data_IF_155949172631
#
_entry.id   IF_155949172631
#
_cell.length_a   1.000
_cell.length_b   1.000
_cell.length_c   1.000
_cell.angle_alpha   90.00
_cell.angle_beta   90.00
_cell.angle_gamma   90.00
#
_symmetry.space_group_name_H-M   'P 1'
#
loop_
_entity.id
_entity.type
_entity.pdbx_description
1 polymer ?
#
# COMPACT_ATOMS: atom_id res chain seq x y z
N UNK A 1 3.49 -11.42 2.17
CA UNK A 1 3.31 -11.33 1.12
C UNK A 1 4.47 -10.61 0.60
N UNK A 2 5.11 -10.24 -0.78
CA UNK A 2 6.52 -9.94 -1.27
C UNK A 2 6.14 -8.79 -2.12
N UNK A 3 6.82 -7.31 -1.65
CA UNK A 3 6.40 -6.15 -2.39
C UNK A 3 8.03 -5.37 -3.18
N UNK A 4 7.93 -4.89 -3.89
CA UNK A 4 8.72 -4.47 -4.67
C UNK A 4 8.60 -2.88 -4.29
N UNK A 5 9.93 -2.30 -4.03
CA UNK A 5 9.92 -1.03 -3.67
C UNK A 5 10.74 -0.26 -5.34
N UNK A 6 10.75 -0.76 -6.04
CA UNK A 6 11.57 -0.28 -7.59
C UNK A 6 11.01 0.76 -7.91
N UNK A 7 9.70 1.12 -7.65
CA UNK A 7 9.47 2.46 -8.41
C UNK A 7 10.08 3.79 -7.45
N UNK A 8 10.14 3.84 -6.54
CA UNK A 8 10.32 4.61 -5.74
C UNK A 8 11.92 4.93 -5.94
N UNK A 9 12.93 3.87 -6.44
CA UNK A 9 14.05 3.67 -6.63
C UNK A 9 14.20 4.28 -8.06
N UNK A 10 13.34 4.17 -8.91
CA UNK A 10 13.28 4.76 -10.32
C UNK A 10 13.49 6.43 -10.41
N UNK A 11 12.35 6.38 -9.01
CA UNK A 11 11.76 7.84 -9.76
C UNK A 11 13.16 8.96 -8.65
N UNK A 12 13.52 8.09 -7.84
CA UNK A 12 14.27 9.56 -6.78
C UNK A 12 16.15 8.95 -7.47
N UNK A 13 16.03 7.97 -8.88
CA UNK A 13 17.36 8.12 -10.03
C UNK A 13 16.79 8.73 -11.27
N UNK A 14 15.58 9.56 -11.44
CA UNK A 14 14.91 9.86 -12.67
C UNK A 14 15.56 8.92 -13.66
N UNK A 15 15.15 7.60 -13.51
CA UNK A 15 15.21 6.46 -14.50
C UNK A 15 13.61 5.94 -15.22
N UNK A 16 13.11 5.64 -16.18
CA UNK A 16 11.89 5.33 -16.83
C UNK A 16 12.04 3.69 -16.52
N UNK A 17 11.00 3.20 -16.76
CA UNK A 17 10.71 1.93 -16.57
C UNK A 17 11.43 1.15 -17.89
N UNK A 18 11.02 2.08 -18.64
CA UNK A 18 11.76 1.69 -20.48
C UNK A 18 12.92 2.29 -20.83
N UNK A 19 13.50 2.65 -19.65
CA UNK A 19 15.14 2.98 -20.15
C UNK A 19 15.65 1.62 -19.45
N UNK A 20 15.18 1.04 -18.40
CA UNK A 20 15.97 0.05 -17.48
C UNK A 20 15.55 -0.96 -18.27
N UNK A 21 14.39 -1.49 -18.69
CA UNK A 21 14.18 -2.43 -19.19
C UNK A 21 15.23 -2.78 -20.41
N UNK A 22 15.46 -1.29 -21.55
CA UNK A 22 16.15 -1.12 -22.40
C UNK A 22 17.81 -2.04 -21.88
N UNK A 23 18.16 -0.94 -20.96
CA UNK A 23 19.87 -1.56 -20.24
C UNK A 23 19.85 -2.44 -19.79
N UNK A 24 18.61 -3.57 -18.96
CA UNK A 24 18.86 -4.62 -18.27
C UNK A 24 18.45 -5.63 -18.97
N UNK A 25 18.51 -5.36 -20.61
CA UNK A 25 18.35 -6.05 -21.36
C UNK A 25 16.62 -7.55 -20.79
N UNK A 26 15.92 -6.86 -19.62
CA UNK A 26 14.86 -7.43 -19.07
C UNK A 26 13.42 -7.35 -20.24
N UNK A 27 12.16 -7.87 -20.05
CA UNK A 27 11.13 -7.58 -20.52
C UNK A 27 10.68 -6.10 -19.78
N UNK A 28 10.18 -5.51 -20.65
CA UNK A 28 9.31 -4.32 -20.29
C UNK A 28 8.16 -4.85 -19.05
N UNK A 29 7.33 -5.84 -19.34
CA UNK A 29 6.28 -6.22 -18.71
C UNK A 29 6.67 -7.18 -17.04
N UNK A 30 7.76 -7.47 -17.21
CA UNK A 30 8.87 -7.81 -15.93
C UNK A 30 9.11 -6.89 -15.07
N UNK A 31 9.68 -5.49 -15.44
CA UNK A 31 9.94 -4.28 -14.44
C UNK A 31 8.63 -3.53 -14.59
N UNK A 32 7.61 -3.32 -15.29
CA UNK A 32 6.55 -3.24 -14.94
C UNK A 32 5.64 -3.47 -13.92
N UNK A 33 5.78 -5.37 -13.62
CA UNK A 33 5.21 -6.32 -12.75
C UNK A 33 5.92 -5.44 -11.56
N UNK A 34 7.10 -5.52 -11.58
CA UNK A 34 7.91 -5.02 -10.17
C UNK A 34 7.44 -3.87 -9.55
N UNK A 35 7.61 -2.71 -10.40
CA UNK A 35 7.22 -1.34 -10.22
C UNK A 35 5.44 -1.28 -9.97
N UNK A 36 4.42 -2.03 -9.98
CA UNK A 36 2.90 -2.29 -10.13
C UNK A 36 2.97 -3.32 -8.79
N UNK A 37 3.98 -3.68 -8.03
CA UNK A 37 3.48 -5.18 -7.61
C UNK A 37 2.55 -6.20 -7.98
N UNK A 38 2.55 -6.63 -9.20
CA UNK A 38 2.00 -7.23 -10.20
C UNK A 38 2.49 -8.50 -10.03
N UNK A 39 3.61 -9.15 -9.87
CA UNK A 39 4.72 -10.26 -10.70
C UNK A 39 4.03 -11.07 -9.67
N UNK A 40 3.71 -12.37 -10.12
CA UNK A 40 3.97 -14.06 -9.68
C UNK A 40 4.75 -14.62 -10.05
N UNK A 41 5.63 -14.36 -10.85
CA UNK A 41 7.21 -14.92 -11.12
C UNK A 41 8.38 -14.22 -11.07
N UNK A 42 9.12 -14.38 -10.61
CA UNK A 42 10.46 -13.77 -10.35
C UNK A 42 11.49 -14.47 -11.67
N UNK A 43 11.87 -13.92 -12.81
CA UNK A 43 13.02 -14.58 -13.68
C UNK A 43 14.71 -13.62 -12.54
N UNK A 44 15.34 -14.83 -12.01
CA UNK A 44 16.23 -14.36 -11.67
C UNK A 44 17.26 -14.17 -13.00
N UNK A 45 17.23 -14.16 -13.48
CA UNK A 45 18.97 -13.76 -14.58
C UNK A 45 18.31 -12.15 -15.04
N UNK A 46 16.93 -11.22 -14.84
CA UNK A 46 16.28 -10.34 -15.17
C UNK A 46 16.66 -9.75 -13.87
N UNK A 47 16.50 -10.66 -12.67
CA UNK A 47 16.87 -9.51 -11.64
C UNK A 47 17.83 -9.36 -11.25
N UNK A 48 19.15 -10.51 -11.84
CA UNK A 48 20.72 -10.26 -11.61
C UNK A 48 21.14 -9.11 -12.64
N UNK A 49 20.41 -8.70 -13.82
CA UNK A 49 21.28 -7.62 -14.96
C UNK A 49 20.05 -6.49 -14.33
N UNK A 50 18.79 -6.01 -13.34
CA UNK A 50 18.44 -5.21 -12.70
C UNK A 50 19.51 -4.64 -11.47
N UNK A 51 19.55 -5.61 -10.98
CA UNK A 51 20.91 -5.61 -9.57
C UNK A 51 22.13 -4.95 -9.88
N UNK A 52 22.68 -5.69 -11.10
CA UNK A 52 24.03 -4.91 -11.54
C UNK A 52 23.59 -3.54 -12.22
N UNK A 53 22.72 -3.63 -12.70
CA UNK A 53 22.66 -1.58 -13.48
C UNK A 53 21.95 -0.86 -12.33
N UNK A 54 21.57 -0.88 -11.69
CA UNK A 54 20.90 -0.59 -10.44
C UNK A 54 22.45 -0.30 -9.28
N UNK A 55 23.27 -1.06 -9.49
CA UNK A 55 24.68 -1.51 -8.24
C UNK A 55 23.50 -0.95 -7.23
N UNK A 56 22.57 -2.31 -6.86
CA UNK A 56 21.88 -2.75 -5.70
C UNK A 56 21.65 -4.13 -5.78
N UNK A 57 22.04 -5.02 -4.11
CA UNK A 57 21.45 -5.96 -3.84
C UNK A 57 19.91 -6.41 -4.06
N UNK A 58 19.38 -7.46 -3.88
CA UNK A 58 18.21 -7.87 -4.22
C UNK A 58 16.88 -7.56 -2.72
N UNK A 59 17.83 -7.80 -1.77
CA UNK A 59 17.22 -7.37 -0.88
C UNK A 59 17.08 -5.40 -0.41
N UNK A 60 17.40 -5.20 -1.49
CA UNK A 60 17.03 -3.01 -0.89
C UNK A 60 16.06 -2.67 -1.67
N UNK A 61 15.55 -3.64 -2.48
CA UNK A 61 14.14 -2.68 -3.34
C UNK A 61 12.98 -4.39 -3.49
N UNK A 62 13.34 -5.64 -2.68
CA UNK A 62 12.47 -6.98 -2.54
C UNK A 62 12.44 -7.19 -1.06
N UNK A 63 11.31 -6.66 -0.90
CA UNK A 63 10.72 -7.10 0.77
C UNK A 63 9.58 -8.38 0.88
N UNK A 64 10.24 -9.09 1.92
CA UNK A 64 8.76 -9.90 2.76
C UNK A 64 8.22 -9.54 3.89
N UNK A 65 6.67 -9.51 3.48
CA UNK A 65 5.93 -8.77 4.99
C UNK A 65 5.29 -10.34 5.41
N UNK A 66 5.16 -10.65 6.72
CA UNK A 66 4.82 -12.18 7.28
C UNK A 66 3.12 -12.23 7.10
N UNK A 67 2.68 -10.90 6.68
CA UNK A 67 0.84 -11.43 6.28
C UNK A 67 0.93 -10.64 5.01
N UNK A 68 -0.66 -10.68 4.70
CA UNK A 68 -1.09 -10.31 3.48
C UNK A 68 -2.42 -9.54 3.70
N UNK A 69 -2.50 -8.30 2.93
CA UNK A 69 -3.75 -7.12 3.06
C UNK A 69 -4.62 -7.62 2.08
N UNK A 70 -5.89 -7.69 2.12
CA UNK A 70 -7.56 -7.81 1.51
C UNK A 70 -8.21 -6.38 2.14
N UNK A 71 -8.64 -5.66 0.73
CA UNK A 71 -9.29 -4.48 0.73
C UNK A 71 -10.48 -4.81 0.16
N UNK A 72 -11.84 -5.01 0.25
CA UNK A 72 -13.07 -5.25 -0.31
C UNK A 72 -13.72 -3.75 0.02
N UNK A 73 -14.68 -3.25 -0.97
CA UNK A 73 -15.62 -2.02 -0.50
C UNK A 73 -17.26 -3.05 -1.02
N UNK A 74 -17.57 -2.79 -0.23
CA UNK A 74 -18.82 -3.90 -0.44
C UNK A 74 -20.15 -2.46 0.68
N UNK A 75 -21.27 -2.60 -0.02
CA UNK A 75 -22.58 -1.79 0.43
C UNK A 75 -21.89 -0.33 1.40
N UNK A 76 -21.18 0.50 0.58
CA UNK A 76 -19.93 1.45 1.83
C UNK A 76 -19.37 1.35 2.54
N UNK A 77 -18.75 0.02 2.81
CA UNK A 77 -18.07 -0.62 4.01
C UNK A 77 -16.73 -0.91 3.05
N UNK A 78 -15.83 0.16 3.72
CA UNK A 78 -14.39 -0.86 3.41
C UNK A 78 -14.00 -1.64 4.27
N UNK A 79 -13.77 -2.78 3.83
CA UNK A 79 -12.94 -3.95 4.82
C UNK A 79 -11.39 -4.08 4.47
N UNK A 80 -10.93 -4.06 4.95
CA UNK A 80 -9.41 -4.54 5.60
C UNK A 80 -9.17 -5.41 6.23
N UNK A 81 -9.36 -6.47 5.37
CA UNK A 81 -8.69 -8.22 6.16
C UNK A 81 -6.88 -8.00 6.28
N UNK A 82 -6.33 -8.16 7.29
CA UNK A 82 -4.58 -8.71 7.36
C UNK A 82 -5.00 -9.99 8.07
N UNK A 83 -4.27 -10.70 6.98
CA UNK A 83 -4.38 -12.46 7.57
C UNK A 83 -2.46 -12.30 7.79
N UNK A 84 -2.25 -13.54 8.79
CA UNK A 84 -0.99 -12.94 9.44
C UNK A 84 -0.45 -14.79 8.84
N UNK A 85 0.62 -14.80 8.68
CA UNK A 85 1.02 -16.07 8.65
C UNK A 85 1.75 -16.51 10.37
N UNK A 86 2.25 -15.73 10.98
CA UNK A 86 2.68 -16.21 12.45
C UNK A 86 2.12 -15.53 13.65
N UNK A 87 2.43 -15.88 15.06
CA UNK A 87 1.91 -15.21 16.04
C UNK A 87 2.67 -13.74 16.38
N UNK A 88 4.26 -13.05 15.44
CA UNK A 88 4.82 -12.27 15.58
C UNK A 88 4.13 -10.73 15.60
N UNK A 89 3.48 -10.48 16.52
CA UNK A 89 2.41 -9.11 16.54
C UNK A 89 3.81 -7.98 15.93
N UNK A 90 3.17 -7.59 14.35
CA UNK A 90 3.69 -6.40 14.34
C UNK A 90 2.53 -4.87 14.49
N UNK A 91 3.71 -4.06 15.08
CA UNK A 91 2.42 -2.55 14.77
C UNK A 91 2.53 -2.00 13.46
N UNK A 92 0.91 -2.41 13.12
CA UNK A 92 0.58 -1.88 11.63
C UNK A 92 -0.21 -0.28 12.07
N UNK A 93 -0.05 0.33 11.31
CA UNK A 93 -0.79 2.12 11.17
C UNK A 93 -1.26 1.98 9.85
N UNK A 94 -2.53 1.80 9.77
CA UNK A 94 -3.63 1.71 8.64
C UNK A 94 -3.98 3.37 8.39
N UNK A 95 -3.67 3.65 6.73
CA UNK A 95 -3.74 5.19 6.81
C UNK A 95 -4.81 5.32 5.66
N UNK A 96 -5.58 6.05 5.94
CA UNK A 96 -6.76 6.33 4.65
C UNK A 96 -6.73 7.33 4.22
N UNK A 97 -6.26 7.77 2.93
CA UNK A 97 -6.20 9.25 2.53
C UNK A 97 -7.55 9.01 1.57
N UNK A 98 -8.26 10.32 1.59
CA UNK A 98 -9.21 11.01 0.93
C UNK A 98 -8.80 11.61 -0.26
N UNK A 99 -8.82 11.20 -1.36
CA UNK A 99 -8.37 11.89 -2.51
C UNK A 99 -9.98 12.85 -3.16
N UNK A 100 -9.79 14.24 -3.65
CA UNK A 100 -10.64 15.05 -4.28
C UNK A 100 -11.02 14.35 -5.59
N UNK A 101 -12.10 14.75 -6.21
CA UNK A 101 -12.14 14.38 -7.84
C UNK A 101 -10.76 14.50 -8.75
N UNK A 102 -10.11 16.07 -8.11
CA UNK A 102 -9.13 16.02 -8.89
C UNK A 102 -7.48 15.17 -8.52
N UNK A 103 -8.03 14.29 -7.62
CA UNK A 103 -6.95 13.10 -7.25
C UNK A 103 -5.87 13.62 -5.80
N UNK A 104 -6.35 15.25 -5.65
CA UNK A 104 -5.39 15.20 -4.63
C UNK A 104 -5.83 15.29 -3.13
N UNK A 105 -5.03 14.72 -2.53
CA UNK A 105 -4.50 14.02 -1.12
C UNK A 105 -5.58 15.16 -0.02
N UNK A 106 -6.84 15.03 0.21
CA UNK A 106 -7.39 16.26 1.01
C UNK A 106 -6.98 16.07 3.04
N UNK A 107 -7.04 14.55 3.52
CA UNK A 107 -7.17 14.58 4.39
C UNK A 107 -6.17 13.05 4.48
N UNK A 108 -5.67 12.56 5.37
CA UNK A 108 -5.25 11.62 6.40
C UNK A 108 -5.44 11.09 7.51
N UNK A 109 -5.91 9.40 7.27
CA UNK A 109 -6.74 9.41 8.78
C UNK A 109 -6.17 8.12 9.48
N UNK A 110 -5.50 7.95 10.70
CA UNK A 110 -4.93 6.91 11.05
C UNK A 110 -5.84 6.36 12.10
N UNK A 111 -5.39 4.98 12.15
CA UNK A 111 -5.67 4.72 13.29
C UNK A 111 -6.44 5.12 14.70
N UNK A 112 -6.04 5.53 15.23
CA UNK A 112 -6.10 6.75 16.36
C UNK A 112 -6.96 7.00 16.38
N UNK A 113 -7.36 7.68 15.20
CA UNK A 113 -8.40 8.64 14.36
C UNK A 113 -10.00 7.81 14.74
N UNK A 114 -9.63 6.11 14.93
CA UNK A 114 -10.96 5.52 14.47
C UNK A 114 -11.25 5.13 16.08
N UNK A 115 -10.99 5.39 16.79
CA UNK A 115 -10.85 4.61 18.72
C UNK A 115 -12.16 4.44 18.49
N UNK A 116 -13.59 4.79 18.10
CA UNK A 116 -14.96 4.58 18.45
C UNK A 116 -15.78 3.55 17.23
N UNK A 117 -14.99 3.37 16.42
CA UNK A 117 -15.97 2.61 15.35
C UNK A 117 -14.90 1.32 15.00
N UNK A 118 -14.09 0.87 15.86
CA UNK A 118 -13.40 -0.45 15.61
C UNK A 118 -14.39 -1.00 15.68
N UNK A 119 -14.99 -2.09 15.11
CA UNK A 119 -15.38 -3.62 15.11
C UNK A 119 -14.03 -4.79 14.50
N UNK A 120 -12.90 -4.55 15.58
CA UNK A 120 -12.07 -5.76 15.92
C UNK A 120 -12.50 -7.35 15.85
N UNK A 121 -12.91 -7.69 15.06
CA UNK A 121 -12.78 -9.63 15.11
C UNK A 121 -11.24 -9.52 15.07
N UNK A 122 -10.81 -9.82 15.63
CA UNK A 122 -9.77 -10.58 15.92
C UNK A 122 -9.79 -12.22 16.12
N UNK A 123 -9.59 -13.05 15.19
CA UNK A 123 -9.70 -14.23 15.08
C UNK A 123 -7.73 -14.43 15.64
N UNK A 124 -7.14 -15.72 15.41
CA UNK A 124 -6.33 -16.18 16.24
C UNK A 124 -5.74 -16.07 14.94
N UNK A 125 -5.59 -16.03 13.49
CA UNK A 125 -4.99 -15.98 12.47
C UNK A 125 -5.54 -14.05 11.48
N UNK A 126 -6.39 -13.20 11.96
CA UNK A 126 -6.82 -12.24 10.75
C UNK A 126 -7.30 -11.25 11.83
N UNK A 127 -7.06 -9.92 11.28
CA UNK A 127 -7.85 -8.55 11.82
C UNK A 127 -8.57 -8.20 10.68
N UNK A 128 -9.56 -8.11 10.77
CA UNK A 128 -10.66 -7.13 10.19
C UNK A 128 -11.02 -5.90 10.95
N UNK A 129 -10.99 -5.05 9.96
CA UNK A 129 -11.07 -3.86 10.22
C UNK A 129 -12.60 -3.15 9.47
N UNK A 130 -13.40 -2.71 9.26
CA UNK A 130 -14.77 -2.00 8.64
C UNK A 130 -14.67 -0.59 8.87
N UNK A 131 -14.70 -0.28 7.74
CA UNK A 131 -14.68 1.46 7.96
C UNK A 131 -15.59 1.71 7.07
N UNK A 132 -17.55 2.44 7.77
CA UNK A 132 -17.91 2.80 6.84
C UNK A 132 -18.03 4.35 6.09
N UNK A 133 -18.16 4.83 5.23
CA UNK A 133 -18.36 6.00 4.36
C UNK A 133 -18.74 7.05 5.38
N UNK A 134 -19.66 6.81 5.78
CA UNK A 134 -20.13 7.58 7.60
C UNK A 134 -19.01 7.92 8.53
N UNK A 135 -18.71 6.95 8.69
CA UNK A 135 -17.48 7.15 9.68
C UNK A 135 -15.99 8.10 9.25
N UNK A 136 -15.69 7.73 7.96
CA UNK A 136 -14.93 8.37 7.48
C UNK A 136 -15.03 9.77 6.81
N UNK A 137 -16.76 10.07 6.17
CA UNK A 137 -17.08 11.99 6.69
C UNK A 137 -16.78 11.92 7.87
N UNK A 138 -17.60 11.47 9.48
CA UNK A 138 -17.42 12.70 10.46
C UNK A 138 -15.79 12.30 10.39
N UNK A 139 -15.07 11.96 9.99
CA UNK A 139 -13.83 12.11 10.89
C UNK A 139 -13.13 13.74 9.98
N UNK A 140 -13.60 13.36 9.06
CA UNK A 140 -13.30 14.34 7.82
C UNK A 140 -13.59 15.79 8.38
N UNK A 141 -15.32 15.43 8.74
CA UNK A 141 -15.59 16.62 9.17
C UNK A 141 -14.57 17.69 10.55
N UNK A 142 -15.29 16.63 11.28
CA UNK A 142 -14.15 17.00 12.80
C UNK A 142 -12.66 17.28 12.25
N UNK A 143 -12.32 16.70 11.81
CA UNK A 143 -10.58 17.52 11.14
C UNK A 143 -10.41 18.92 10.54
N UNK A 144 -11.46 18.88 9.85
CA UNK A 144 -11.49 20.35 8.54
C UNK A 144 -12.56 21.63 8.96
N UNK A 145 -12.97 21.32 10.29
CA UNK A 145 -14.33 22.10 11.08
C UNK A 145 -15.57 22.93 9.90
N UNK A 146 -15.54 22.65 9.27
CA UNK A 146 -16.98 22.79 8.56
C UNK A 146 -17.07 22.42 6.79
N UNK A 147 -18.47 22.82 6.38
CA UNK A 147 -19.04 21.84 5.43
C UNK A 147 -18.45 21.97 4.06
N UNK A 148 -18.56 20.25 4.20
CA UNK A 148 -18.05 19.46 2.91
C UNK A 148 -19.35 19.63 1.54
N UNK A 149 -18.53 20.30 0.77
CA UNK A 149 -19.33 20.25 -0.86
C UNK A 149 -19.09 18.66 -1.16
N UNK A 150 -19.72 18.57 -2.12
CA UNK A 150 -20.25 16.44 -2.59
C UNK A 150 -18.64 16.21 -2.90
N UNK A 151 -17.86 15.40 -2.28
CA UNK A 151 -16.93 14.88 -2.93
C UNK A 151 -17.35 13.32 -3.64
N UNK A 152 -16.07 12.92 -4.48
CA UNK A 152 -16.40 11.55 -4.64
C UNK A 152 -15.42 10.94 -4.20
N UNK A 153 -15.98 9.98 -3.27
CA UNK A 153 -14.56 8.94 -2.75
C UNK A 153 -13.86 8.29 -3.56
N UNK A 154 -12.36 8.71 -3.58
CA UNK A 154 -11.29 7.92 -4.18
C UNK A 154 -10.56 7.80 -2.93
N UNK A 155 -11.01 6.40 -1.97
CA UNK A 155 -9.83 6.37 -1.01
C UNK A 155 -8.66 5.26 -1.63
N UNK A 156 -7.70 5.92 -1.02
CA UNK A 156 -6.06 5.20 -0.96
C UNK A 156 -6.06 4.51 0.52
N UNK A 157 -5.85 3.13 0.55
CA UNK A 157 -5.39 2.65 1.65
C UNK A 157 -4.07 2.01 1.84
N UNK A 158 -3.57 2.82 2.76
CA UNK A 158 -1.53 2.39 2.93
C UNK A 158 -1.82 1.85 4.01
N UNK A 159 -0.56 0.90 3.98
CA UNK A 159 0.05 0.37 5.40
C UNK A 159 0.79 0.65 5.72
N UNK A 160 1.43 1.20 6.76
CA UNK A 160 2.83 1.71 7.18
C UNK A 160 3.03 0.54 8.30
N UNK A 161 4.26 -0.02 8.37
CA UNK A 161 4.89 -1.27 9.26
C UNK A 161 5.97 -0.06 9.79
N UNK A 162 5.90 -0.41 10.99
CA UNK A 162 7.12 0.58 11.37
C UNK A 162 8.05 -0.85 11.78
N UNK A 163 8.32 -0.99 10.45
CA UNK A 163 9.94 -2.40 10.40
C UNK A 163 11.02 -0.99 10.87
N UNK A 164 11.13 -1.06 12.30
CA UNK A 164 12.70 -0.90 13.06
C UNK A 164 13.43 -2.23 12.68
N UNK A 165 14.47 -2.01 11.52
CA UNK A 165 15.11 -2.21 10.48
C UNK A 165 16.58 -1.84 11.58
#
# INVERSE_FOLDING_TARGET
MIISTLKNILYERDLTAYRVATETNSSRTFIQNLISNKFQQLNVEYLNNLCKYLNLNFTDFLYYYPFNIDITLDNNIFKVIVNYDNDEFLEMSLYVTLLSENKIPVVNIKDSDFENWRSFYEDHENILLELTLESIEEIYRKKQNYNLEPFIFLTRVSLLTDVNL
#
